data_IF_153848157572
#
_entry.id   IF_153848157572
#
_cell.length_a   1.000
_cell.length_b   1.000
_cell.length_c   1.000
_cell.angle_alpha   90.00
_cell.angle_beta   90.00
_cell.angle_gamma   90.00
#
_symmetry.space_group_name_H-M   'P 1'
#
loop_
_entity.id
_entity.type
_entity.pdbx_description
1 polymer ?
#
# COMPACT_ATOMS: atom_id res chain seq x y z
N UNK A 1 -11.97 -15.46 48.57
CA UNK A 1 -10.71 -15.97 47.66
C UNK A 1 -10.47 -16.09 46.25
N UNK A 2 -10.14 -14.93 45.59
CA UNK A 2 -10.10 -14.65 44.38
C UNK A 2 -8.54 -14.58 44.22
N UNK A 3 -7.77 -15.13 43.87
CA UNK A 3 -6.18 -15.20 43.73
C UNK A 3 -6.07 -14.51 42.19
N UNK A 4 -5.50 -13.10 42.56
CA UNK A 4 -5.06 -11.91 41.27
C UNK A 4 -3.62 -12.86 40.64
N UNK A 5 -4.00 -12.83 39.41
CA UNK A 5 -2.85 -13.61 38.75
C UNK A 5 -2.44 -12.07 38.22
N UNK A 6 -0.84 -11.88 38.20
CA UNK A 6 -0.12 -11.06 37.81
C UNK A 6 -0.06 -10.58 36.04
N UNK A 7 -0.39 -10.30 35.38
CA UNK A 7 -0.07 -9.90 34.18
C UNK A 7 1.51 -9.35 34.15
N UNK A 8 2.60 -9.70 33.70
CA UNK A 8 3.92 -9.00 33.31
C UNK A 8 3.93 -8.79 31.83
N UNK A 9 3.47 -7.62 31.36
CA UNK A 9 3.48 -6.86 30.52
C UNK A 9 5.19 -6.55 30.16
N UNK A 10 5.78 -7.32 29.35
CA UNK A 10 7.11 -6.91 28.78
C UNK A 10 7.19 -5.84 27.97
N UNK A 11 7.04 -4.86 28.21
CA UNK A 11 7.45 -3.27 27.27
C UNK A 11 8.21 -3.29 26.69
N UNK A 12 8.67 -3.71 25.24
CA UNK A 12 9.47 -3.72 24.12
C UNK A 12 9.89 -2.10 24.26
N UNK A 13 10.57 -1.51 24.83
CA UNK A 13 11.12 -0.41 24.57
C UNK A 13 11.98 -0.24 23.04
N UNK A 14 11.33 -0.13 22.02
CA UNK A 14 11.90 0.06 20.91
C UNK A 14 12.41 1.20 20.84
N UNK A 15 13.82 1.57 20.53
CA UNK A 15 14.83 2.57 20.76
C UNK A 15 14.09 3.34 19.67
N UNK A 16 13.84 4.34 19.90
CA UNK A 16 13.38 5.58 18.60
C UNK A 16 14.40 6.81 18.52
N UNK A 17 15.74 5.83 17.69
CA UNK A 17 16.64 6.96 17.23
C UNK A 17 16.14 8.11 16.36
N UNK A 18 15.97 9.18 16.78
CA UNK A 18 15.69 10.46 16.00
C UNK A 18 16.93 11.13 15.81
N UNK A 19 17.60 10.67 14.67
CA UNK A 19 18.63 10.85 14.05
C UNK A 19 18.09 12.17 13.09
N UNK A 20 18.53 13.24 13.71
CA UNK A 20 18.66 14.41 12.37
C UNK A 20 19.21 14.33 10.87
N UNK A 21 18.46 14.41 9.90
CA UNK A 21 19.45 14.47 8.70
C UNK A 21 20.60 15.53 8.87
N UNK A 22 21.75 14.66 9.04
CA UNK A 22 23.04 15.07 8.55
C UNK A 22 23.73 13.90 7.46
N UNK A 23 24.39 14.55 6.49
CA UNK A 23 25.31 13.51 5.45
C UNK A 23 25.87 12.51 7.14
N UNK A 24 25.60 10.76 6.94
CA UNK A 24 26.41 10.14 7.68
C UNK A 24 27.56 9.46 6.50
N UNK A 25 28.95 10.59 7.07
CA UNK A 25 30.02 10.18 6.30
C UNK A 25 30.36 8.96 6.22
N UNK A 26 30.15 8.15 6.46
CA UNK A 26 30.60 6.69 7.51
C UNK A 26 29.66 5.13 6.77
N UNK A 27 29.76 4.45 7.44
CA UNK A 27 28.89 2.90 6.71
C UNK A 27 27.94 3.07 7.76
N UNK A 28 26.68 2.62 7.56
CA UNK A 28 25.45 2.39 7.98
C UNK A 28 25.20 0.76 8.23
N UNK A 29 25.30 0.76 9.39
CA UNK A 29 25.24 -1.00 10.15
C UNK A 29 23.71 -1.12 10.58
N UNK A 30 22.89 -1.99 10.11
CA UNK A 30 21.69 -1.85 11.13
C UNK A 30 22.01 -3.62 11.21
N UNK A 31 22.67 -3.66 12.66
CA UNK A 31 23.30 -5.14 13.23
C UNK A 31 21.66 -6.49 13.29
N UNK A 32 22.41 -7.23 13.09
CA UNK A 32 21.66 -8.37 12.91
C UNK A 32 20.83 -8.53 14.47
N UNK A 33 19.91 -9.16 14.05
CA UNK A 33 18.38 -9.17 14.86
C UNK A 33 17.21 -8.24 15.59
N UNK A 34 18.28 -6.77 14.77
CA UNK A 34 17.73 -5.40 15.49
C UNK A 34 16.76 -5.04 14.30
N UNK A 35 15.74 -3.98 14.71
CA UNK A 35 14.51 -3.41 14.10
C UNK A 35 15.23 -1.64 14.33
N UNK A 36 15.79 -1.05 13.57
CA UNK A 36 16.12 0.48 13.26
C UNK A 36 14.74 0.75 12.15
N UNK A 37 14.06 1.72 12.74
CA UNK A 37 13.24 2.54 11.99
C UNK A 37 13.57 3.78 11.62
N UNK A 38 13.24 3.73 10.60
CA UNK A 38 14.40 5.24 9.80
C UNK A 38 12.91 5.65 9.01
N UNK A 39 13.17 7.20 9.42
CA UNK A 39 12.42 8.52 8.78
C UNK A 39 12.78 9.35 7.70
N UNK A 40 12.32 9.49 6.48
CA UNK A 40 12.96 9.86 5.37
C UNK A 40 12.71 11.09 5.63
N UNK A 41 13.81 12.18 4.98
CA UNK A 41 13.73 13.53 5.24
C UNK A 41 13.32 13.66 3.45
N UNK A 42 13.90 15.13 2.96
CA UNK A 42 13.95 15.81 1.68
C UNK A 42 15.05 15.37 1.28
N UNK A 43 16.64 15.03 1.37
CA UNK A 43 17.67 14.65 1.19
C UNK A 43 17.75 13.06 1.04
N UNK A 44 18.96 13.05 -0.01
CA UNK A 44 19.39 11.32 0.18
C UNK A 44 20.44 11.40 1.04
N UNK A 45 20.21 9.89 1.42
CA UNK A 45 21.29 9.27 2.68
C UNK A 45 22.38 9.12 1.81
N UNK A 46 23.65 9.57 1.88
CA UNK A 46 24.83 9.46 1.51
C UNK A 46 25.56 8.97 2.50
N UNK A 47 26.11 7.50 2.29
CA UNK A 47 27.11 7.09 3.27
C UNK A 47 28.10 6.22 2.47
N UNK A 48 29.04 5.73 2.67
CA UNK A 48 30.29 5.05 2.64
C UNK A 48 29.70 3.50 1.87
N UNK A 49 29.51 2.79 2.98
CA UNK A 49 28.26 1.71 2.61
C UNK A 49 26.82 1.62 3.31
N UNK A 50 25.68 0.78 3.34
CA UNK A 50 24.98 0.40 3.64
C UNK A 50 24.91 -1.21 4.23
N UNK A 51 24.73 -1.59 5.24
CA UNK A 51 24.85 -3.04 5.72
C UNK A 51 23.64 -3.46 6.32
N UNK A 52 22.46 -4.07 5.99
CA UNK A 52 21.85 -4.29 6.72
C UNK A 52 21.98 -6.03 7.14
N UNK A 53 22.09 -6.53 8.43
CA UNK A 53 22.34 -7.59 8.70
C UNK A 53 21.70 -9.21 8.32
N UNK A 54 22.30 -10.09 8.76
CA UNK A 54 20.89 -11.65 8.51
C UNK A 54 19.63 -10.86 10.29
N UNK A 55 18.69 -11.37 9.58
CA UNK A 55 17.42 -10.98 10.65
C UNK A 55 17.02 -9.32 11.15
N UNK A 56 17.85 -8.62 10.68
CA UNK A 56 18.12 -7.08 10.89
C UNK A 56 17.03 -7.07 10.33
N UNK A 57 16.21 -5.50 10.28
CA UNK A 57 15.09 -4.70 9.44
C UNK A 57 15.40 -3.58 9.98
N UNK A 58 15.31 -2.68 8.47
CA UNK A 58 15.36 -1.28 8.63
C UNK A 58 14.23 -1.02 7.74
N UNK A 59 13.43 -0.65 8.83
CA UNK A 59 11.90 -0.07 8.96
C UNK A 59 12.06 1.21 8.46
N UNK A 60 11.73 1.78 7.12
CA UNK A 60 12.06 2.82 6.33
C UNK A 60 10.02 3.43 6.57
N UNK A 61 9.83 4.36 7.20
CA UNK A 61 8.97 5.59 7.11
C UNK A 61 9.10 6.77 6.77
N UNK A 62 7.53 7.65 6.64
CA UNK A 62 7.67 9.17 6.47
C UNK A 62 7.21 9.34 5.01
N UNK A 63 7.09 11.01 4.97
CA UNK A 63 6.56 11.51 3.41
C UNK A 63 7.39 11.61 2.39
N UNK A 64 8.87 11.35 2.35
CA UNK A 64 9.97 11.21 1.72
C UNK A 64 10.08 10.00 1.04
N UNK A 65 10.40 9.93 -0.13
CA UNK A 65 11.12 8.44 -0.67
C UNK A 65 12.42 8.05 0.00
N UNK A 66 12.56 7.14 0.27
CA UNK A 66 13.88 6.18 0.91
C UNK A 66 15.26 6.40 -0.34
N UNK A 67 16.06 7.44 -0.22
CA UNK A 67 17.27 7.35 -1.43
C UNK A 67 18.05 6.89 -0.88
N UNK A 68 19.07 6.20 -0.91
CA UNK A 68 20.28 5.70 -0.30
C UNK A 68 21.44 5.71 -1.30
N UNK A 69 22.67 6.11 -1.18
CA UNK A 69 23.77 6.71 -2.26
C UNK A 69 24.78 6.23 -1.66
N UNK A 70 25.75 5.00 -2.10
CA UNK A 70 26.61 4.35 -1.48
C UNK A 70 27.81 4.21 -2.13
N UNK A 71 28.43 3.13 -1.93
CA UNK A 71 30.34 2.63 -2.60
C UNK A 71 29.48 1.25 -2.40
N UNK A 72 28.87 0.88 -1.63
CA UNK A 72 28.49 -0.56 -1.59
C UNK A 72 27.31 -0.96 -0.70
N UNK A 73 26.22 -1.88 -1.24
CA UNK A 73 25.19 -1.96 -0.45
C UNK A 73 25.24 -3.52 0.03
N UNK A 74 24.81 -3.93 1.27
CA UNK A 74 24.28 -5.21 1.45
C UNK A 74 23.09 -5.53 2.01
N UNK A 75 22.20 -6.40 1.60
CA UNK A 75 21.41 -6.96 2.16
C UNK A 75 20.96 -7.97 2.60
N UNK A 76 21.22 -8.48 3.84
CA UNK A 76 20.95 -10.06 4.29
C UNK A 76 20.10 -9.56 5.65
N UNK A 77 19.24 -8.76 5.45
CA UNK A 77 17.68 -8.42 6.49
C UNK A 77 16.95 -8.21 5.55
N UNK A 78 16.38 -7.45 6.12
CA UNK A 78 14.89 -6.84 5.44
C UNK A 78 15.22 -5.47 5.01
N UNK A 79 15.05 -4.47 3.86
CA UNK A 79 14.37 -3.54 4.32
C UNK A 79 13.09 -3.26 3.60
N UNK A 80 12.66 -2.20 4.35
CA UNK A 80 11.44 -2.43 4.42
C UNK A 80 10.29 -0.92 4.33
N UNK A 81 9.81 -0.48 3.28
CA UNK A 81 9.05 0.67 2.97
C UNK A 81 7.40 0.50 2.41
N UNK A 82 6.88 -0.88 3.29
CA UNK A 82 5.46 -1.31 3.06
C UNK A 82 4.87 0.17 3.99
N UNK A 83 3.27 0.12 2.84
CA UNK A 83 2.53 1.03 3.83
C UNK A 83 1.78 0.20 5.07
N UNK A 84 1.32 1.09 5.83
CA UNK A 84 0.36 0.75 7.00
C UNK A 84 -0.81 -0.14 6.58
N UNK A 85 -1.60 -0.92 7.09
CA UNK A 85 -2.77 -1.60 7.29
C UNK A 85 -3.24 -0.42 7.95
N UNK A 86 -4.89 -0.58 7.50
CA UNK A 86 -5.73 0.42 8.54
C UNK A 86 -6.12 -0.68 9.52
N UNK A 87 -6.95 -0.10 10.35
CA UNK A 87 -7.24 -0.52 11.48
C UNK A 87 -8.67 -0.83 11.65
N UNK A 88 -8.86 -2.77 11.80
CA UNK A 88 -10.58 -2.21 11.84
C UNK A 88 -11.60 -2.04 12.89
N UNK A 89 -12.51 -1.34 12.63
CA UNK A 89 -13.28 -0.50 13.34
C UNK A 89 -13.87 -1.50 14.91
N UNK A 90 -13.36 -1.52 15.99
CA UNK A 90 -13.83 -2.16 17.32
C UNK A 90 -14.39 -1.60 17.69
N UNK A 91 -15.00 -0.61 17.77
CA UNK A 91 -15.44 0.50 18.75
C UNK A 91 -17.34 0.32 18.17
N UNK A 92 -18.64 0.56 18.82
CA UNK A 92 -19.64 0.46 18.56
C UNK A 92 -20.32 1.54 18.94
N UNK A 93 -21.60 1.99 17.94
CA UNK A 93 -22.50 3.15 18.03
C UNK A 93 -21.41 4.91 18.31
N UNK A 94 -20.42 4.81 17.45
CA UNK A 94 -19.41 5.67 17.31
C UNK A 94 -19.41 6.75 15.94
N UNK A 95 -20.54 6.92 15.53
CA UNK A 95 -20.50 7.60 14.32
C UNK A 95 -19.98 8.81 14.48
N UNK A 96 -19.79 9.60 15.90
CA UNK A 96 -19.25 10.56 16.12
C UNK A 96 -17.77 10.30 15.67
N UNK A 97 -16.87 9.73 15.72
CA UNK A 97 -15.39 8.99 15.44
C UNK A 97 -14.81 9.10 13.88
N UNK A 98 -14.50 9.96 13.51
CA UNK A 98 -13.55 9.95 12.25
C UNK A 98 -12.27 8.23 12.23
N UNK A 99 -12.92 7.15 10.93
CA UNK A 99 -12.09 6.32 11.54
C UNK A 99 -11.02 6.52 10.27
N UNK A 100 -9.74 6.84 10.84
CA UNK A 100 -8.58 7.41 9.81
C UNK A 100 -8.00 6.37 9.02
N UNK A 101 -8.04 6.26 7.77
CA UNK A 101 -7.02 5.86 7.21
C UNK A 101 -5.47 5.56 7.41
N UNK A 102 -5.05 5.03 7.11
CA UNK A 102 -3.76 4.61 7.56
C UNK A 102 -2.28 4.85 6.58
N UNK A 103 -1.50 5.20 7.21
CA UNK A 103 -0.16 5.98 6.60
C UNK A 103 0.23 4.97 5.61
N UNK A 104 0.82 5.92 4.49
CA UNK A 104 2.20 5.05 3.78
C UNK A 104 3.04 5.05 3.97
N UNK A 105 4.56 4.61 3.84
CA UNK A 105 5.66 4.67 3.89
C UNK A 105 6.66 5.03 3.06
N UNK A 106 7.94 5.41 3.07
CA UNK A 106 8.82 6.34 2.16
C UNK A 106 8.02 7.49 0.66
N UNK A 107 7.35 7.94 1.09
CA UNK A 107 6.01 8.89 0.10
C UNK A 107 5.23 8.17 -0.28
N UNK A 108 4.74 7.13 0.01
CA UNK A 108 3.45 6.46 -0.25
C UNK A 108 2.33 6.81 0.13
N UNK A 109 1.64 7.44 -0.39
CA UNK A 109 0.10 8.03 -0.29
C UNK A 109 -0.80 7.35 1.31
N UNK A 110 -1.09 8.03 1.75
CA UNK A 110 -1.89 7.76 3.05
C UNK A 110 -3.43 7.43 2.37
N UNK A 111 -4.16 6.27 3.52
CA UNK A 111 -5.25 6.13 3.00
C UNK A 111 -6.55 6.76 2.72
N UNK A 112 -7.91 6.76 2.72
CA UNK A 112 -9.21 7.73 2.86
C UNK A 112 -9.77 7.71 4.25
N UNK A 113 -10.04 8.39 4.68
CA UNK A 113 -10.73 8.25 6.37
C UNK A 113 -12.29 8.09 6.11
N UNK A 114 -12.91 7.03 6.76
CA UNK A 114 -14.55 6.85 6.69
C UNK A 114 -15.25 8.03 7.84
N UNK A 115 -16.76 8.35 7.68
CA UNK A 115 -17.47 8.76 8.72
C UNK A 115 -16.51 10.47 8.76
N UNK A 116 -16.45 11.38 7.93
CA UNK A 116 -15.44 12.49 8.37
C UNK A 116 -16.43 13.38 8.98
N UNK A 117 -18.03 13.33 8.58
CA UNK A 117 -19.10 13.92 9.17
C UNK A 117 -19.51 14.00 10.17
N UNK A 118 -18.95 14.14 11.55
CA UNK A 118 -19.09 13.78 12.86
C UNK A 118 -20.50 14.13 13.78
N UNK A 119 -21.26 14.73 13.07
CA UNK A 119 -22.34 15.56 13.71
C UNK A 119 -23.79 15.33 12.46
N UNK A 120 -23.30 14.70 11.77
CA UNK A 120 -24.55 13.94 10.51
C UNK A 120 -24.14 12.99 10.26
N UNK A 121 -25.36 12.37 9.14
CA UNK A 121 -24.64 11.37 8.73
C UNK A 121 -23.82 11.61 7.25
N UNK A 122 -22.53 11.04 7.39
CA UNK A 122 -21.47 11.26 6.43
C UNK A 122 -22.02 10.31 5.09
N UNK A 123 -21.81 11.23 3.83
CA UNK A 123 -22.46 10.53 2.26
C UNK A 123 -21.66 9.37 1.66
N UNK A 124 -20.33 9.90 2.18
CA UNK A 124 -19.34 8.65 1.45
C UNK A 124 -18.16 9.00 2.29
N UNK A 125 -17.25 7.57 2.10
CA UNK A 125 -16.31 7.47 2.57
C UNK A 125 -15.16 9.05 1.73
N UNK A 126 -14.23 9.08 2.27
CA UNK A 126 -13.08 9.90 1.45
C UNK A 126 -12.57 8.54 0.54
N UNK A 127 -11.95 9.41 -0.69
CA UNK A 127 -10.71 8.70 -1.66
C UNK A 127 -9.37 8.66 -0.59
N UNK A 128 -8.40 7.48 -1.21
CA UNK A 128 -7.25 7.50 -1.06
C UNK A 128 -6.29 8.55 -1.60
N UNK A 129 -4.73 9.19 -0.92
CA UNK A 129 -4.25 10.49 -1.43
C UNK A 129 -3.50 9.61 -2.22
N UNK A 130 -2.93 10.28 -2.98
CA UNK A 130 -1.55 10.10 -4.12
C UNK A 130 -0.27 10.01 -3.19
N UNK A 131 0.11 10.37 -4.09
CA UNK A 131 1.87 10.14 -3.91
C UNK A 131 2.65 11.60 -3.22
N UNK A 132 2.62 11.19 -1.96
CA UNK A 132 3.80 12.53 -0.87
C UNK A 132 2.57 13.06 -0.01
N UNK A 133 1.52 12.54 -0.12
CA UNK A 133 0.24 12.92 0.21
C UNK A 133 -0.15 14.22 -0.07
N UNK A 134 0.47 14.57 -1.09
CA UNK A 134 0.16 15.99 -2.30
C UNK A 134 -1.08 15.95 -2.35
N UNK A 135 -2.13 15.17 -2.99
CA UNK A 135 -3.26 15.59 -3.16
C UNK A 135 -4.44 14.28 -2.74
N UNK A 136 -5.26 14.83 -2.26
CA UNK A 136 -6.33 13.51 -2.19
C UNK A 136 -7.36 13.79 -2.94
N UNK A 137 -8.21 12.38 -3.44
CA UNK A 137 -8.86 12.12 -4.69
C UNK A 137 -7.55 11.21 -5.95
N UNK A 138 -6.35 11.02 -5.50
CA UNK A 138 -5.62 10.82 -6.48
C UNK A 138 -5.20 8.87 -5.94
N UNK A 139 -5.39 8.74 -4.92
CA UNK A 139 -5.64 7.29 -4.43
C UNK A 139 -7.20 6.33 -5.05
N UNK A 140 -7.42 5.30 -3.95
CA UNK A 140 -8.49 4.92 -4.14
C UNK A 140 -9.73 5.73 -4.08
N UNK A 141 -11.00 4.88 -4.61
CA UNK A 141 -12.17 5.96 -4.44
C UNK A 141 -12.65 5.46 -2.97
N UNK A 142 -13.80 6.56 -2.19
CA UNK A 142 -14.35 6.22 -1.30
C UNK A 142 -15.53 5.40 -1.32
N UNK A 143 -16.31 4.31 -0.75
CA UNK A 143 -17.45 3.97 -1.11
C UNK A 143 -18.69 4.74 -0.32
N UNK A 144 -19.81 4.62 -1.22
CA UNK A 144 -21.06 5.16 -0.91
C UNK A 144 -22.05 4.72 0.22
N UNK A 145 -21.98 5.70 1.21
CA UNK A 145 -22.73 5.50 2.34
C UNK A 145 -24.43 4.87 1.52
N UNK A 146 -25.05 4.03 2.84
CA UNK A 146 -26.52 3.24 2.56
C UNK A 146 -27.25 3.95 3.41
N UNK A 147 -28.29 4.31 3.17
CA UNK A 147 -29.58 4.22 3.60
C UNK A 147 -30.52 3.22 3.31
N UNK A 148 -31.38 2.86 4.33
CA UNK A 148 -33.00 2.72 3.95
C UNK A 148 -34.02 3.63 3.73
N UNK A 149 -34.28 3.71 1.99
CA UNK A 149 -35.53 4.67 2.03
C UNK A 149 -37.13 4.28 2.90
N UNK A 150 -37.12 2.95 2.87
CA UNK A 150 -38.56 1.94 3.25
C UNK A 150 -38.78 1.98 4.75
N UNK A 151 -37.57 1.99 5.73
CA UNK A 151 -37.79 1.40 7.18
C UNK A 151 -36.50 1.63 7.73
N UNK A 152 -36.10 1.70 8.97
CA UNK A 152 -34.75 2.39 9.77
C UNK A 152 -33.87 1.10 10.51
N UNK A 153 -34.78 0.08 10.54
CA UNK A 153 -34.54 -1.33 11.48
C UNK A 153 -33.92 -2.38 10.30
N UNK A 154 -33.73 -2.19 9.23
CA UNK A 154 -33.24 -3.49 8.79
C UNK A 154 -31.55 -3.14 8.02
N UNK A 155 -30.80 -3.87 8.60
CA UNK A 155 -29.24 -3.38 8.35
C UNK A 155 -28.92 -3.98 7.18
N UNK A 156 -29.59 -5.25 6.72
CA UNK A 156 -29.26 -5.33 4.97
C UNK A 156 -29.25 -4.47 4.17
N UNK A 157 -30.91 -3.56 4.41
CA UNK A 157 -31.37 -2.33 3.54
C UNK A 157 -30.99 -1.17 3.49
N UNK A 158 -29.58 -0.88 4.22
CA UNK A 158 -29.00 0.39 4.67
C UNK A 158 -27.22 -0.37 4.48
N UNK A 159 -26.64 -1.25 4.37
CA UNK A 159 -25.39 -1.49 3.67
C UNK A 159 -24.63 -0.60 3.17
N UNK A 160 -23.54 0.02 3.40
CA UNK A 160 -22.73 0.91 2.64
C UNK A 160 -22.03 0.19 1.81
N UNK A 161 -21.47 1.00 1.16
CA UNK A 161 -20.56 0.32 -0.48
C UNK A 161 -19.19 0.33 0.19
N UNK A 162 -18.41 -0.92 -0.24
CA UNK A 162 -16.93 -0.78 0.06
C UNK A 162 -15.83 0.77 -0.48
N UNK A 163 -15.18 0.97 -0.03
CA UNK A 163 -13.84 1.36 -0.88
C UNK A 163 -13.01 0.81 -1.89
N UNK A 164 -12.78 1.43 -2.72
CA UNK A 164 -11.93 0.86 -4.17
C UNK A 164 -10.35 0.83 -3.52
N UNK A 165 -9.88 0.01 -4.09
CA UNK A 165 -8.34 -0.07 -4.10
C UNK A 165 -7.08 1.01 -4.91
N UNK A 166 -6.10 1.57 -4.40
CA UNK A 166 -5.23 2.26 -4.89
C UNK A 166 -4.64 1.04 -6.49
N UNK A 167 -3.84 1.89 -6.90
CA UNK A 167 -3.14 1.65 -8.05
C UNK A 167 -1.99 2.27 -8.42
N UNK A 168 -0.84 1.61 -9.21
CA UNK A 168 0.22 1.99 -9.79
C UNK A 168 1.03 1.62 -10.47
N UNK A 169 1.26 0.45 -10.44
CA UNK A 169 1.47 -0.87 -10.97
C UNK A 169 1.12 -1.08 -12.51
N UNK A 170 1.05 -1.75 -13.30
CA UNK A 170 -0.18 -2.42 -14.49
C UNK A 170 -0.34 -3.98 -13.71
N UNK A 171 -1.50 -3.83 -14.25
CA UNK A 171 -2.06 -5.29 -13.43
C UNK A 171 -1.43 -6.00 -14.12
N UNK A 172 -1.01 -7.43 -12.84
CA UNK A 172 -0.86 -8.52 -13.48
C UNK A 172 -1.61 -9.89 -14.08
N UNK A 173 -1.50 -9.95 -15.13
CA UNK A 173 -2.79 -10.68 -15.68
C UNK A 173 -3.00 -12.65 -14.76
N UNK A 174 -3.87 -13.10 -14.44
CA UNK A 174 -4.43 -13.84 -13.24
C UNK A 174 -3.79 -13.87 -11.97
N UNK A 175 -3.31 -12.81 -11.98
CA UNK A 175 -2.84 -12.12 -10.54
C UNK A 175 -3.94 -12.46 -9.30
N UNK A 176 -3.04 -12.55 -8.40
CA UNK A 176 -4.42 -12.56 -7.36
C UNK A 176 -4.47 -11.41 -6.50
N UNK A 177 -4.72 -11.31 -4.84
CA UNK A 177 -4.83 -10.32 -4.04
C UNK A 177 -3.15 -9.60 -4.35
N UNK A 178 -3.05 -7.88 -3.92
CA UNK A 178 -2.03 -7.30 -4.30
C UNK A 178 -1.54 -7.49 -5.92
N UNK A 179 -1.94 -7.91 -6.49
CA UNK A 179 -1.16 -7.65 -7.97
C UNK A 179 -2.28 -7.35 -9.40
N UNK A 180 -3.53 -7.34 -8.64
CA UNK A 180 -4.49 -6.64 -9.57
C UNK A 180 -5.70 -5.93 -8.86
N UNK A 181 -5.70 -4.23 -9.30
CA UNK A 181 -6.36 -3.55 -8.99
C UNK A 181 -7.89 -3.66 -8.77
N UNK A 182 -8.43 -3.54 -7.53
CA UNK A 182 -9.56 -3.73 -7.76
C UNK A 182 -10.75 -2.41 -7.85
N UNK A 183 -12.09 -2.59 -7.53
CA UNK A 183 -13.34 -1.77 -7.12
C UNK A 183 -13.43 -1.99 -5.93
N UNK A 184 -14.23 -1.16 -5.02
CA UNK A 184 -15.02 -2.00 -4.05
C UNK A 184 -16.21 -2.26 -4.45
N UNK A 185 -16.68 -3.49 -3.98
CA UNK A 185 -17.92 -4.04 -4.04
C UNK A 185 -19.08 -2.66 -3.76
N UNK A 186 -20.40 -3.16 -3.87
CA UNK A 186 -21.49 -1.68 -4.08
C UNK A 186 -21.64 -2.62 -2.72
N UNK A 187 -22.67 -1.68 -2.36
CA UNK A 187 -23.52 -1.78 -0.78
C UNK A 187 -24.73 -2.12 -0.99
N UNK A 188 -25.59 -2.83 0.42
CA UNK A 188 -26.80 -3.35 0.16
C UNK A 188 -27.71 -3.46 -1.39
N UNK A 189 -28.01 -4.61 -1.55
CA UNK A 189 -28.54 -4.61 -3.08
C UNK A 189 -29.74 -3.61 -3.07
N UNK A 190 -30.63 -3.37 -1.66
CA UNK A 190 -32.03 -2.99 -1.74
C UNK A 190 -31.46 -1.26 -0.84
N UNK A 191 -30.53 -1.30 -0.57
CA UNK A 191 -29.88 -0.03 0.18
C UNK A 191 -29.68 1.24 -0.80
N UNK A 192 -30.22 2.34 -0.56
CA UNK A 192 -30.35 3.63 -1.39
C UNK A 192 -28.73 3.98 -1.24
N UNK A 193 -28.34 4.27 -2.39
CA UNK A 193 -27.03 5.52 -1.80
C UNK A 193 -27.27 6.77 -1.53
N UNK A 194 -26.50 7.23 -0.49
CA UNK A 194 -26.26 8.33 0.33
C UNK A 194 -26.36 9.90 -0.98
N UNK A 195 -25.34 9.42 -2.27
CA UNK A 195 -24.81 10.38 -2.95
C UNK A 195 -25.96 10.26 -3.94
N UNK A 196 -25.65 9.06 -5.00
CA UNK A 196 -26.43 9.12 -6.00
C UNK A 196 -27.96 9.12 -5.95
N UNK A 197 -28.51 8.40 -4.86
CA UNK A 197 -30.13 8.15 -4.41
C UNK A 197 -30.52 6.74 -5.44
N UNK A 198 -29.32 5.90 -5.76
CA UNK A 198 -29.89 4.49 -6.40
C UNK A 198 -29.79 3.29 -6.40
N UNK A 199 -30.32 2.78 -6.32
CA UNK A 199 -29.86 1.22 -5.68
C UNK A 199 -29.05 0.04 -6.13
N UNK A 200 -27.91 -0.92 -5.59
CA UNK A 200 -26.91 -0.52 -4.56
C UNK A 200 -26.19 1.28 -4.34
N UNK A 201 -26.10 1.49 -3.38
CA UNK A 201 -25.18 2.11 -3.17
C UNK A 201 -23.64 1.67 -3.57
N UNK A 202 -23.17 2.53 -4.50
CA UNK A 202 -21.87 2.49 -5.34
C UNK A 202 -20.61 1.93 -4.65
N UNK A 203 -19.90 1.24 -4.92
CA UNK A 203 -18.49 0.73 -5.00
C UNK A 203 -17.28 1.76 -5.49
N UNK A 204 -16.85 2.19 -4.33
CA UNK A 204 -15.33 3.35 -4.92
C UNK A 204 -14.52 2.59 -6.05
N UNK A 205 -14.15 3.59 -7.02
CA UNK A 205 -13.63 3.50 -8.24
C UNK A 205 -11.98 2.68 -7.87
N UNK A 206 -11.79 2.36 -8.65
CA UNK A 206 -9.75 2.08 -8.47
C UNK A 206 -9.18 3.37 -8.64
N UNK A 207 -8.05 3.69 -7.77
CA UNK A 207 -7.08 4.49 -8.41
C UNK A 207 -6.91 4.91 -9.38
N UNK A 208 -6.66 6.32 -10.12
CA UNK A 208 -6.39 6.94 -11.34
C UNK A 208 -4.98 5.85 -11.85
N UNK A 209 -4.45 5.00 -12.76
CA UNK A 209 -3.42 4.32 -12.96
C UNK A 209 -2.56 5.50 -13.37
N UNK A 210 -1.26 4.98 -13.33
CA UNK A 210 -0.17 6.03 -13.16
C UNK A 210 0.46 5.88 -15.15
N UNK A 211 0.34 4.55 -15.54
CA UNK A 211 0.31 4.66 -17.27
C UNK A 211 -0.86 4.90 -17.88
N UNK A 212 -0.54 6.03 -19.14
CA UNK A 212 -1.90 6.20 -19.47
C UNK A 212 -2.23 5.78 -21.54
N UNK A 213 -0.82 5.26 -21.82
CA UNK A 213 -0.87 5.20 -23.02
C UNK A 213 -1.54 3.66 -23.51
N UNK A 214 -1.78 2.67 -22.69
CA UNK A 214 -2.46 1.27 -22.42
C UNK A 214 -1.28 0.46 -23.03
N UNK A 215 0.34 0.74 -23.29
CA UNK A 215 1.31 0.41 -23.93
C UNK A 215 1.77 -0.53 -23.29
N UNK A 216 1.46 -1.73 -22.64
CA UNK A 216 2.44 -2.53 -21.41
C UNK A 216 3.74 -2.65 -21.46
N UNK A 217 4.36 -2.69 -22.85
CA UNK A 217 5.58 -2.54 -22.57
C UNK A 217 6.68 -1.10 -22.29
N UNK A 218 5.80 0.03 -22.05
CA UNK A 218 6.90 0.75 -21.51
C UNK A 218 5.90 1.60 -20.14
N UNK A 219 5.53 0.12 -19.36
CA UNK A 219 5.12 0.79 -18.03
C UNK A 219 6.49 0.77 -17.01
N UNK A 220 7.32 1.31 -17.35
CA UNK A 220 8.37 1.84 -16.03
C UNK A 220 9.21 3.24 -16.19
N UNK A 221 9.70 3.38 -15.35
CA UNK A 221 10.28 4.59 -15.26
C UNK A 221 11.77 4.28 -16.13
N UNK A 222 13.02 4.87 -17.04
CA UNK A 222 14.00 4.88 -17.62
C UNK A 222 14.13 4.29 -19.00
N UNK A 223 14.74 3.16 -19.32
CA UNK A 223 14.80 3.32 -20.95
C UNK A 223 15.55 1.24 -20.67
N UNK A 224 14.95 0.54 -21.18
CA UNK A 224 15.10 -1.10 -21.37
C UNK A 224 16.34 -0.64 -22.74
N UNK A 225 17.08 -1.74 -22.58
CA UNK A 225 17.95 -2.04 -23.28
C UNK A 225 17.97 -2.48 -24.55
N UNK A 226 18.44 -2.19 -25.76
CA UNK A 226 18.78 -2.40 -26.96
C UNK A 226 18.21 -4.21 -27.21
N UNK A 227 17.38 -4.53 -27.85
CA UNK A 227 17.24 -5.47 -28.89
C UNK A 227 18.16 -5.34 -29.86
N UNK A 228 19.09 -6.22 -30.81
CA UNK A 228 19.91 -5.64 -32.03
C UNK A 228 19.12 -5.06 -33.04
N UNK A 229 18.92 -4.03 -33.26
CA UNK A 229 18.61 -3.17 -34.66
C UNK A 229 17.25 -2.24 -34.11
N UNK A 230 16.49 -2.39 -32.78
CA UNK A 230 15.15 -1.64 -32.74
C UNK A 230 15.69 -0.48 -31.64
N UNK A 231 15.24 1.44 -31.99
CA UNK A 231 15.53 1.68 -30.91
C UNK A 231 14.96 1.21 -29.50
N UNK A 232 15.80 1.61 -28.47
CA UNK A 232 15.55 1.61 -27.14
C UNK A 232 14.07 1.69 -26.70
N UNK A 233 13.67 1.25 -25.85
CA UNK A 233 12.28 1.62 -25.32
C UNK A 233 12.46 2.54 -24.10
N UNK A 234 11.71 4.10 -24.03
CA UNK A 234 12.00 4.93 -23.11
C UNK A 234 10.49 4.61 -22.58
N UNK A 235 11.03 4.23 -21.23
CA UNK A 235 9.65 4.43 -20.03
C UNK A 235 8.73 5.58 -20.13
N UNK A 236 7.34 5.23 -19.86
CA UNK A 236 6.45 6.13 -19.70
C UNK A 236 6.27 7.43 -18.61
N UNK A 237 6.97 6.77 -17.67
CA UNK A 237 7.18 7.66 -16.23
C UNK A 237 8.27 8.19 -16.15
N UNK A 238 8.12 9.62 -16.06
CA UNK A 238 8.50 10.74 -16.20
C UNK A 238 9.49 10.60 -14.93
N UNK A 239 9.49 10.14 -13.60
CA UNK A 239 10.03 9.97 -12.40
C UNK A 239 9.50 9.03 -11.49
N UNK A 240 10.71 8.53 -11.02
CA UNK A 240 10.25 7.43 -10.05
C UNK A 240 8.74 7.55 -9.10
N UNK A 241 8.40 6.70 -8.58
CA UNK A 241 6.91 7.23 -7.83
C UNK A 241 6.56 6.37 -6.70
N UNK A 242 6.46 6.42 -5.69
CA UNK A 242 5.99 5.54 -4.57
C UNK A 242 4.34 5.52 -4.99
N UNK A 243 3.56 4.35 -4.39
CA UNK A 243 2.29 3.54 -4.25
C UNK A 243 1.40 4.74 -4.05
N UNK A 244 -0.08 4.71 -3.67
CA UNK A 244 -1.28 5.53 -3.48
C UNK A 244 -1.92 4.85 -2.76
N UNK A 245 -2.67 5.41 -1.36
CA UNK A 245 -3.53 4.78 -0.67
C UNK A 245 -5.12 4.35 -1.12
N UNK A 246 -5.60 3.42 -0.78
CA UNK A 246 -7.00 2.74 -1.16
C UNK A 246 -8.34 3.94 -0.03
N UNK A 247 -9.29 4.20 -0.56
CA UNK A 247 -10.35 4.73 -0.22
C UNK A 247 -11.04 4.27 0.92
N UNK A 248 -11.50 4.54 1.84
CA UNK A 248 -12.18 4.05 2.78
C UNK A 248 -14.23 3.81 2.35
N UNK A 249 -14.20 2.70 3.46
CA UNK A 249 -15.94 2.34 3.19
C UNK A 249 -16.76 3.63 3.35
N UNK A 250 -18.53 3.52 3.12
CA UNK A 250 -19.49 3.67 3.51
C UNK A 250 -19.57 3.53 4.69
N UNK A 251 -20.61 4.09 5.63
CA UNK A 251 -21.36 4.30 6.53
C UNK A 251 -22.42 3.53 6.06
N UNK A 252 -23.51 3.12 7.11
CA UNK A 252 -24.62 2.45 7.54
C UNK A 252 -25.57 3.39 8.15
N UNK A 253 -26.60 4.03 7.26
CA UNK A 253 -27.08 5.22 7.68
C UNK A 253 -28.79 4.10 8.37
N UNK A 254 -28.67 4.67 9.50
CA UNK A 254 -30.22 4.31 9.70
C UNK A 254 -31.57 5.13 9.43
N UNK A 255 -31.20 6.60 9.28
CA UNK A 255 -32.81 7.31 8.81
C UNK A 255 -32.86 6.75 7.58
N UNK A 256 -34.46 6.65 7.10
CA UNK A 256 -35.34 6.69 6.06
C UNK A 256 -35.10 7.68 5.19
N UNK A 257 -34.63 8.54 5.50
CA UNK A 257 -33.99 10.08 4.47
C UNK A 257 -32.24 10.07 4.84
N UNK A 258 -31.79 10.38 3.96
CA UNK A 258 -30.75 11.00 3.94
C UNK A 258 -30.44 12.52 3.60
N UNK A 259 -29.81 13.29 4.36
CA UNK A 259 -29.24 13.02 5.82
C UNK A 259 -30.36 12.54 6.86
N UNK A 260 -29.95 11.78 8.13
CA UNK A 260 -30.51 11.50 9.02
C UNK A 260 -31.10 12.54 9.66
N UNK A 261 -32.59 12.82 9.90
CA UNK A 261 -33.27 14.43 10.73
C UNK A 261 -33.10 14.09 12.16
N UNK A 262 -32.92 12.69 12.92
CA UNK A 262 -32.36 12.71 14.18
C UNK A 262 -31.37 12.02 14.25
N UNK A 263 -30.25 12.58 13.78
CA UNK A 263 -28.96 12.13 14.06
C UNK A 263 -28.71 12.03 15.44
N UNK A 264 -27.78 10.55 15.66
CA UNK A 264 -27.32 10.27 16.79
C UNK A 264 -25.39 9.52 16.79
N UNK A 265 -24.91 9.77 17.38
CA UNK A 265 -23.72 8.82 17.22
C UNK A 265 -23.85 7.38 17.15
N UNK A 266 -25.11 6.90 17.73
CA UNK A 266 -25.44 5.10 17.93
C UNK A 266 -26.31 5.06 16.42
N UNK A 267 -26.91 5.82 15.50
CA UNK A 267 -27.55 5.64 14.74
C UNK A 267 -26.98 5.35 13.41
N UNK A 268 -25.57 5.83 13.17
CA UNK A 268 -24.92 5.51 12.18
C UNK A 268 -23.85 4.63 12.11
N UNK A 269 -24.05 3.43 11.86
CA UNK A 269 -22.59 2.05 11.93
C UNK A 269 -21.45 2.93 10.61
N UNK A 270 -20.29 2.99 11.47
CA UNK A 270 -19.40 3.88 9.59
C UNK A 270 -18.65 3.02 9.58
N UNK A 271 -18.18 3.35 7.74
CA UNK A 271 -17.31 2.47 7.38
C UNK A 271 -15.83 2.58 7.88
N UNK A 272 -14.73 1.85 7.59
CA UNK A 272 -13.54 1.74 7.51
C UNK A 272 -12.49 2.60 7.35
N UNK A 273 -11.37 3.17 7.43
CA UNK A 273 -10.33 3.81 6.64
C UNK A 273 -9.69 3.11 5.69
N UNK A 274 -9.10 3.50 4.51
CA UNK A 274 -8.50 2.76 3.73
C UNK A 274 -6.50 2.76 4.32
N UNK A 275 -6.45 1.41 3.06
CA UNK A 275 -4.68 0.98 3.32
C UNK A 275 -4.28 2.10 3.08
N UNK A 276 -2.51 2.42 3.35
CA UNK A 276 -1.58 3.06 2.98
C UNK A 276 -0.82 2.92 1.54
N UNK A 277 -0.60 3.90 0.43
CA UNK A 277 0.63 2.83 -0.59
C UNK A 277 1.68 3.08 0.18
N UNK A 278 1.94 1.63 -0.82
CA UNK A 278 3.77 1.22 -0.15
C UNK A 278 4.88 2.31 -0.86
N UNK A 279 5.90 2.43 -0.58
CA UNK A 279 6.72 3.39 -0.43
C UNK A 279 7.96 3.79 -1.86
N UNK A 280 8.68 4.38 -2.37
CA UNK A 280 9.41 4.61 -2.81
C UNK A 280 11.04 4.46 -2.26
N UNK A 281 11.47 3.17 -3.29
CA UNK A 281 12.74 2.60 -2.39
C UNK A 281 14.04 3.27 -3.58
N UNK A 282 15.18 3.80 -3.05
CA UNK A 282 15.80 4.24 -4.32
C UNK A 282 17.38 3.76 -3.87
N UNK A 283 17.94 2.87 -4.05
CA UNK A 283 19.45 2.07 -4.34
C UNK A 283 20.34 2.49 -4.64
N UNK A 284 21.38 3.18 -4.88
CA UNK A 284 22.04 3.54 -6.15
C UNK A 284 23.84 3.42 -5.30
N UNK A 285 24.39 2.45 -5.81
CA UNK A 285 25.77 1.73 -5.46
C UNK A 285 26.60 1.94 -6.62
N UNK A 286 27.97 1.32 -6.28
CA UNK A 286 28.95 0.76 -6.96
C UNK A 286 28.64 -0.61 -7.18
N UNK A 287 28.26 -0.89 -5.99
CA UNK A 287 27.83 -2.89 -5.61
C UNK A 287 26.52 -2.77 -4.83
N UNK A 288 26.18 -3.72 -5.37
CA UNK A 288 25.12 -3.82 -4.66
C UNK A 288 24.80 -5.70 -4.48
N UNK A 289 24.69 -6.05 -3.66
CA UNK A 289 24.48 -7.34 -2.92
C UNK A 289 23.54 -7.53 -2.21
N UNK A 290 22.51 -8.72 -2.66
CA UNK A 290 21.31 -8.82 -1.94
C UNK A 290 21.57 -10.56 -1.46
N UNK A 291 21.54 -10.94 -0.02
CA UNK A 291 21.73 -12.77 0.37
C UNK A 291 21.20 -13.58 0.44
N UNK A 292 21.20 -14.59 0.74
CA UNK A 292 19.65 -15.79 0.83
C UNK A 292 18.96 -15.32 1.40
N UNK A 293 18.89 -14.66 2.88
CA UNK A 293 18.20 -14.00 3.87
C UNK A 293 17.94 -12.46 3.29
N UNK A 294 18.16 -11.95 2.45
CA UNK A 294 17.92 -10.44 2.04
C UNK A 294 16.16 -10.36 1.89
N UNK A 295 16.05 -8.89 1.93
CA UNK A 295 14.61 -8.74 1.76
C UNK A 295 14.44 -6.86 0.84
N UNK A 296 13.72 -7.10 0.26
CA UNK A 296 13.16 -5.69 0.30
C UNK A 296 11.91 -5.21 -0.33
N UNK A 297 11.06 -4.66 0.64
CA UNK A 297 9.53 -4.84 0.48
C UNK A 297 8.98 -3.34 0.44
N UNK A 298 7.94 -2.88 -0.29
CA UNK A 298 7.54 -2.04 -0.83
C UNK A 298 5.82 -1.93 -0.93
N UNK A 299 5.38 -3.01 -0.01
CA UNK A 299 3.95 -3.21 -0.08
C UNK A 299 2.84 -2.31 0.23
N UNK A 300 1.67 -2.08 -0.34
CA UNK A 300 0.61 -1.52 0.23
C UNK A 300 -0.12 -1.97 1.52
N UNK A 301 -0.66 -1.28 2.31
CA UNK A 301 -1.31 -2.03 3.47
C UNK A 301 -2.42 -2.44 3.16
N UNK A 302 -3.23 -3.11 3.68
CA UNK A 302 -4.72 -3.84 3.70
C UNK A 302 -5.49 -2.48 4.13
N UNK A 303 -6.78 -2.39 3.35
CA UNK A 303 -7.73 -1.92 4.16
C UNK A 303 -8.52 -2.87 5.34
N UNK A 304 -9.53 -1.96 6.01
CA UNK A 304 -9.96 -2.80 7.39
C UNK A 304 -11.44 -2.79 7.08
N UNK A 305 -12.04 -3.51 8.15
CA UNK A 305 -13.56 -3.89 8.28
C UNK A 305 -14.41 -2.62 8.92
N UNK A 306 -15.46 -2.59 8.56
CA UNK A 306 -16.09 -1.29 9.22
C UNK A 306 -16.96 -2.02 10.13
N UNK A 307 -17.64 -0.99 10.84
CA UNK A 307 -18.18 -1.55 12.40
C UNK A 307 -19.46 -2.08 12.22
N UNK A 308 -19.15 -3.31 13.44
CA UNK A 308 -20.78 -4.01 13.61
C UNK A 308 -21.37 -3.86 14.43
N UNK A 309 -22.74 -3.71 13.77
CA UNK A 309 -24.04 -3.63 14.93
C UNK A 309 -24.02 -4.96 16.29
N UNK A 310 -23.77 -6.36 15.71
CA UNK A 310 -23.85 -7.62 16.91
C UNK A 310 -22.83 -8.61 16.58
N UNK A 311 -22.14 -9.09 17.23
CA UNK A 311 -21.30 -10.13 16.82
C UNK A 311 -20.10 -9.85 15.73
N UNK A 312 -20.01 -10.67 14.44
CA UNK A 312 -19.91 -10.58 13.37
C UNK A 312 -20.15 -9.57 11.97
N UNK A 313 -20.94 -8.91 12.78
CA UNK A 313 -22.04 -8.80 11.66
C UNK A 313 -21.56 -7.40 10.91
N UNK A 314 -20.92 -7.16 9.89
CA UNK A 314 -20.42 -5.94 9.93
C UNK A 314 -21.38 -5.41 9.03
N UNK A 315 -21.78 -4.16 9.80
CA UNK A 315 -22.92 -3.29 8.83
C UNK A 315 -21.97 -2.24 8.15
N UNK A 316 -20.90 -1.63 9.18
CA UNK A 316 -20.31 -0.78 7.58
C UNK A 316 -19.19 -1.09 7.52
N UNK A 317 -19.18 -0.78 6.10
CA UNK A 317 -18.61 -1.20 4.73
C UNK A 317 -17.00 -0.99 4.92
N UNK A 318 -16.14 -2.37 4.18
CA UNK A 318 -14.80 -2.28 4.15
C UNK A 318 -14.17 -1.44 3.67
N UNK A 319 -13.08 -1.02 3.68
CA UNK A 319 -12.19 0.21 2.74
C UNK A 319 -11.07 -0.98 1.75
N UNK A 320 -10.90 0.04 0.76
CA UNK A 320 -9.73 -0.25 -0.01
C UNK A 320 -8.27 -0.57 0.59
N UNK A 321 -7.84 -1.47 -0.22
CA UNK A 321 -6.20 -1.44 0.06
C UNK A 321 -5.32 -0.49 -0.78
N UNK A 322 -4.44 -0.06 -0.12
CA UNK A 322 -3.07 0.37 -0.90
C UNK A 322 -2.37 -0.09 -2.34
N UNK A 323 -1.46 0.64 -2.92
CA UNK A 323 -0.95 0.01 -3.99
C UNK A 323 0.50 -0.28 -3.39
N UNK A 324 1.04 -1.15 -4.38
CA UNK A 324 2.72 -1.54 -3.74
C UNK A 324 3.35 0.03 -4.35
N UNK A 325 4.19 0.17 -4.00
CA UNK A 325 5.19 1.01 -4.45
C UNK A 325 6.63 0.66 -5.22
N UNK A 326 7.78 1.55 -5.54
CA UNK A 326 8.30 1.32 -6.30
C UNK A 326 9.59 0.94 -5.51
N UNK A 327 10.72 -0.49 -6.43
CA UNK A 327 11.71 -0.41 -6.00
C UNK A 327 12.56 -0.29 -7.30
N UNK A 328 14.02 0.74 -7.15
CA UNK A 328 14.96 0.91 -8.11
C UNK A 328 16.01 0.66 -7.44
N UNK A 329 16.62 -0.40 -7.71
CA UNK A 329 18.05 -0.99 -7.81
C UNK A 329 19.32 -0.51 -8.75
N UNK A 330 19.68 0.31 -8.90
CA UNK A 330 20.59 0.95 -9.75
C UNK A 330 22.43 0.48 -9.09
N UNK A 331 22.95 -0.06 -10.17
CA UNK A 331 24.69 -0.55 -9.17
C UNK A 331 25.71 -0.99 -10.74
N UNK A 332 26.57 -0.56 -10.91
CA UNK A 332 27.54 -0.98 -11.73
C UNK A 332 28.11 -2.61 -11.57
N UNK A 333 27.60 -3.17 -10.37
CA UNK A 333 28.10 -5.02 -10.38
C UNK A 333 26.67 -5.03 -9.23
N UNK A 334 25.80 -6.03 -10.00
CA UNK A 334 24.66 -6.67 -8.97
C UNK A 334 25.48 -8.07 -8.76
N UNK A 335 25.02 -8.75 -7.50
CA UNK A 335 25.07 -9.70 -7.18
C UNK A 335 24.03 -10.03 -6.41
N UNK A 336 22.66 -11.06 -7.12
CA UNK A 336 21.60 -11.89 -6.87
C UNK A 336 22.24 -13.04 -6.75
N UNK A 337 23.12 -13.74 -6.79
CA UNK A 337 23.27 -15.21 -7.32
C UNK A 337 23.23 -15.79 -6.08
N UNK A 338 23.05 -15.70 -4.80
CA UNK A 338 22.54 -16.36 -3.45
C UNK A 338 20.73 -15.50 -3.12
N UNK A 339 20.27 -14.65 -4.04
CA UNK A 339 18.93 -14.21 -3.65
C UNK A 339 17.86 -15.44 -3.89
N UNK A 340 16.71 -15.03 -2.51
CA UNK A 340 16.19 -15.97 -2.31
C UNK A 340 14.85 -15.64 -3.75
N UNK A 341 13.73 -16.40 -4.27
CA UNK A 341 12.30 -15.97 -4.51
C UNK A 341 11.98 -15.38 -3.94
N UNK A 342 10.97 -13.89 -4.64
CA UNK A 342 10.41 -13.14 -3.63
C UNK A 342 11.34 -12.24 -2.86
N UNK A 343 12.80 -11.81 -3.52
CA UNK A 343 13.44 -11.26 -2.74
C UNK A 343 12.77 -9.56 -2.11
N UNK A 344 11.88 -9.30 -4.01
CA UNK A 344 11.72 -7.65 -3.88
C UNK A 344 10.53 -7.98 -3.98
N UNK A 345 9.29 -7.24 -3.19
CA UNK A 345 8.13 -7.47 -3.66
C UNK A 345 7.28 -5.84 -3.09
N UNK A 346 6.47 -5.84 -4.09
CA UNK A 346 5.91 -4.60 -4.24
C UNK A 346 4.40 -4.66 -4.61
N UNK A 347 3.92 -5.09 -3.44
CA UNK A 347 2.40 -6.07 -3.85
C UNK A 347 1.50 -4.85 -3.18
N UNK A 348 0.17 -5.04 -3.45
CA UNK A 348 -1.12 -4.31 -3.18
C UNK A 348 -1.61 -4.80 -1.55
N UNK A 349 -2.42 -4.10 -1.06
CA UNK A 349 -2.72 -4.73 0.31
C UNK A 349 -4.44 -5.09 -0.18
N UNK A 350 -4.51 -6.06 0.90
CA UNK A 350 -6.03 -6.33 0.41
C UNK A 350 -7.21 -5.73 0.53
N UNK A 351 -8.33 -5.35 0.05
CA UNK A 351 -9.58 -4.73 0.76
C UNK A 351 -10.00 -5.54 1.67
N UNK A 352 -10.58 -4.68 2.38
CA UNK A 352 -11.40 -5.37 4.03
C UNK A 352 -12.52 -5.72 3.78
N UNK A 353 -13.00 -6.42 4.79
CA UNK A 353 -13.82 -7.08 4.89
C UNK A 353 -15.31 -6.47 4.95
N UNK A 354 -15.92 -6.86 3.93
CA UNK A 354 -18.37 -6.59 4.02
C UNK A 354 -18.66 -6.99 4.74
N UNK A 355 -19.79 -7.53 4.52
CA UNK A 355 -21.01 -8.60 5.12
C UNK A 355 -20.24 -9.62 5.19
N UNK A 356 -19.38 -10.19 4.27
CA UNK A 356 -18.37 -11.58 4.72
C UNK A 356 -16.97 -11.35 4.33
N UNK A 357 -15.98 -12.19 4.67
CA UNK A 357 -14.16 -11.91 4.27
C UNK A 357 -13.99 -12.20 3.30
N UNK A 358 -15.41 -12.25 2.01
CA UNK A 358 -15.18 -12.63 0.59
C UNK A 358 -14.81 -11.18 0.00
N UNK A 359 -13.99 -10.77 -0.65
CA UNK A 359 -13.66 -10.00 -1.80
C UNK A 359 -14.73 -9.00 -2.35
N UNK A 360 -15.41 -10.13 -2.85
CA UNK A 360 -16.47 -9.83 -4.14
C UNK A 360 -18.08 -9.51 -2.98
N UNK A 361 -17.97 -9.74 -1.49
CA UNK A 361 -19.15 -9.65 -0.99
C UNK A 361 -19.75 -8.02 -1.10
N UNK A 362 -20.87 -8.01 -0.27
CA UNK A 362 -21.67 -6.69 -0.17
C UNK A 362 -20.63 -5.73 0.76
N UNK A 363 -20.22 -4.53 -0.05
CA UNK A 363 -19.50 -3.52 1.28
C UNK A 363 -18.37 -4.00 1.40
N UNK A 364 -17.62 -5.00 0.38
CA UNK A 364 -15.56 -5.15 0.46
C UNK A 364 -15.59 -4.30 -0.05
N UNK A 365 -14.32 -3.94 0.37
CA UNK A 365 -13.02 -2.93 -0.03
C UNK A 365 -12.35 -3.63 -1.21
N UNK A 366 -12.24 -2.67 -2.34
CA UNK A 366 -11.01 -3.81 -3.21
C UNK A 366 -10.03 -3.42 -3.07
N UNK A 367 -9.24 -4.71 -3.36
CA UNK A 367 -7.63 -4.32 -3.73
C UNK A 367 -7.24 -3.92 -4.06
N UNK A 368 -5.61 -3.64 -3.39
CA UNK A 368 -4.60 -2.02 -4.20
C UNK A 368 -4.20 -3.32 -4.89
N UNK A 369 -3.44 -2.62 -6.47
CA UNK A 369 -2.74 -3.43 -7.62
C UNK A 369 -1.34 -3.18 -7.14
N UNK A 370 -0.35 -3.75 -7.89
CA UNK A 370 1.13 -3.54 -8.04
C UNK A 370 1.35 -2.58 -7.76
N UNK A 371 2.89 -2.61 -7.53
CA UNK A 371 3.86 -1.48 -8.16
C UNK A 371 4.75 -1.94 -8.82
N UNK A 372 5.84 -1.29 -8.44
CA UNK A 372 7.05 -1.67 -10.04
C UNK A 372 8.24 -2.51 -9.39
N UNK A 373 9.21 -2.99 -9.91
CA UNK A 373 10.18 -3.47 -9.74
C UNK A 373 10.97 -3.38 -11.15
N UNK A 374 12.79 -2.33 -9.96
CA UNK A 374 13.50 -1.89 -11.69
C UNK A 374 14.54 -3.05 -10.94
N UNK A 375 15.72 -2.95 -11.92
CA UNK A 375 17.01 -2.98 -12.09
C UNK A 375 17.50 -2.41 -13.07
N UNK A 376 18.35 -1.33 -12.69
CA UNK A 376 19.22 -0.50 -13.83
C UNK A 376 20.70 -1.36 -13.39
N UNK A 377 21.31 -1.55 -14.43
CA UNK A 377 22.49 -1.84 -14.62
C UNK A 377 23.11 -1.83 -15.93
N UNK A 378 24.17 -1.66 -15.91
CA UNK A 378 25.28 -0.92 -17.10
C UNK A 378 25.61 -1.99 -18.26
N UNK A 379 25.24 -3.33 -18.36
CA UNK A 379 24.77 -4.25 -19.00
C UNK A 379 24.21 -5.66 -18.09
N UNK A 380 23.48 -6.60 -19.14
CA UNK A 380 22.90 -7.83 -18.23
C UNK A 380 24.13 -8.68 -17.89
N UNK A 381 25.17 -8.39 -18.37
CA UNK A 381 26.69 -8.97 -17.51
C UNK A 381 27.33 -9.02 -16.11
N UNK A 382 26.65 -7.53 -15.94
CA UNK A 382 26.92 -6.68 -14.71
C UNK A 382 25.72 -7.45 -13.04
N UNK A 383 24.75 -7.96 -14.02
CA UNK A 383 24.23 -8.83 -12.67
C UNK A 383 24.17 -9.92 -12.48
N UNK A 384 24.92 -10.80 -11.57
CA UNK A 384 25.15 -11.86 -11.42
C UNK A 384 23.81 -12.95 -10.44
N UNK A 385 23.27 -13.73 -11.33
CA UNK A 385 21.89 -14.16 -11.27
C UNK A 385 22.07 -15.78 -10.09
N UNK A 386 20.80 -16.02 -9.58
CA UNK A 386 21.22 -17.93 -9.35
C UNK A 386 21.34 -18.57 -10.39
N UNK A 387 22.33 -19.52 -9.81
CA UNK A 387 22.73 -20.48 -11.00
C UNK A 387 21.36 -21.62 -11.72
N UNK A 388 20.68 -21.31 -10.67
CA UNK A 388 19.30 -22.20 -10.78
C UNK A 388 18.65 -21.96 -11.43
N UNK A 389 18.37 -20.56 -12.44
CA UNK A 389 17.70 -20.09 -13.46
C UNK A 389 18.38 -19.79 -14.92
N UNK A 390 17.16 -20.13 -15.52
CA UNK A 390 17.99 -21.18 -17.12
C UNK A 390 18.59 -19.44 -17.73
N UNK A 391 18.11 -18.34 -17.52
CA UNK A 391 18.01 -17.02 -18.10
C UNK A 391 18.07 -15.45 -17.19
N UNK A 392 18.24 -14.53 -17.35
CA UNK A 392 18.57 -13.28 -16.65
C UNK A 392 16.73 -13.32 -16.46
N UNK A 393 15.49 -13.12 -17.54
CA UNK A 393 14.84 -13.10 -16.92
C UNK A 393 13.41 -13.89 -16.63
N UNK A 394 14.34 -14.95 -16.24
CA UNK A 394 13.68 -15.84 -15.66
C UNK A 394 14.01 -15.86 -14.37
N UNK A 395 14.95 -15.81 -13.67
CA UNK A 395 15.91 -15.37 -12.53
C UNK A 395 14.78 -13.83 -11.90
N UNK A 396 14.70 -12.76 -12.99
CA UNK A 396 14.26 -11.45 -12.06
C UNK A 396 12.64 -11.86 -11.97
N UNK A 397 11.96 -12.93 -12.90
CA UNK A 397 10.45 -13.57 -12.72
C UNK A 397 10.38 -13.97 -11.37
N UNK A 398 11.61 -15.08 -10.91
CA UNK A 398 11.28 -15.46 -9.47
C UNK A 398 11.54 -14.87 -8.79
N UNK A 399 12.80 -14.12 -8.45
CA UNK A 399 13.11 -13.08 -7.41
C UNK A 399 11.88 -11.91 -7.18
N UNK A 400 10.98 -11.41 -8.14
CA UNK A 400 10.65 -10.19 -7.88
C UNK A 400 8.45 -10.61 -7.94
N UNK A 401 8.31 -10.01 -6.69
CA UNK A 401 6.49 -9.72 -6.89
C UNK A 401 6.02 -8.14 -7.04
N UNK A 402 5.85 -7.81 -8.34
CA UNK A 402 5.64 -8.20 -9.16
C UNK A 402 6.78 -8.43 -10.16
N UNK A 403 6.97 -8.97 -11.44
CA UNK A 403 7.74 -9.00 -12.34
C UNK A 403 9.00 -8.01 -12.60
N UNK A 404 10.26 -8.00 -12.25
CA UNK A 404 11.27 -6.87 -12.23
C UNK A 404 11.61 -6.49 -13.75
N UNK A 405 11.54 -5.07 -14.08
CA UNK A 405 12.28 -4.85 -15.24
C UNK A 405 13.51 -4.75 -14.99
N UNK A 406 15.00 -5.23 -16.08
CA UNK A 406 15.82 -5.06 -16.59
C UNK A 406 16.37 -3.84 -17.45
N UNK A 407 16.85 -2.52 -16.81
CA UNK A 407 16.74 -1.37 -17.61
C UNK A 407 18.40 -0.72 -17.15
N UNK A 408 18.61 -0.09 -18.12
CA UNK A 408 19.70 0.66 -18.51
C UNK A 408 19.93 1.87 -17.42
N UNK A 409 20.90 2.05 -16.80
CA UNK A 409 21.32 2.93 -15.83
C UNK A 409 20.64 4.48 -15.97
N UNK A 410 20.35 5.15 -15.30
CA UNK A 410 19.76 6.52 -15.33
C UNK A 410 20.60 7.26 -13.96
N UNK A 411 20.89 8.41 -15.08
CA UNK A 411 21.13 9.52 -13.73
C UNK A 411 19.98 10.19 -12.66
N UNK A 412 19.91 9.58 -11.75
CA UNK A 412 19.45 9.45 -10.92
C UNK A 412 19.60 11.32 -10.34
N UNK A 413 18.90 12.45 -10.87
CA UNK A 413 18.89 14.01 -10.04
C UNK A 413 19.08 13.81 -8.39
#
# INVERSE_FOLDING_TARGET
MLQQIPFCARALCLPLLAGLAAAQSGDWVIPAGQVVQYRTGPSKVIVNSLRIEPGAVLRVVGKYEFHVVAQSIEIDGTLDASGWSAQDVATLGTGNLVEQGALGAAGGGRGGSANKITSSSTPQGDAGFGVYDGFSGLGGGGGESGFDATSSSNVDKRRGAGGGGGAFGPDVVGGGVGLVAAKGANGGPTATGCVTGLQPPKGGAIAPRAFVDANPDNDFFGQKPFLPGLPPIVGELAYPRPGVGGGAGGNSCAGPTFPTPVWTPNSDEKGAGGGGGGGLLIAEAQTVRIGLTGRIVANGGSGASGENTLALNHVGAGSGGGSGGMIVIQANALDLSQAAPGVFEARGGKGGAGLTSNPTSVGSGGDGGPGLVQVHAVNGASVAYPPAYASPIAALQALSVPPAHLLLPVALL
#
